data_IF_580066142507
#
_entry.id   IF_580066142507
#
_cell.length_a   1.000
_cell.length_b   1.000
_cell.length_c   1.000
_cell.angle_alpha   90.00
_cell.angle_beta   90.00
_cell.angle_gamma   90.00
#
_symmetry.space_group_name_H-M   'P 1'
#
loop_
_entity.id
_entity.type
_entity.pdbx_description
1 polymer ?
#
# COMPACT_ATOMS: atom_id res chain seq x y z
N UNK A 1 22.04 -4.59 -33.37
CA UNK A 1 21.00 -5.18 -33.04
C UNK A 1 20.62 -5.16 -32.12
N UNK A 2 19.74 -4.02 -32.04
CA UNK A 2 18.67 -4.18 -30.31
C UNK A 2 18.30 -5.50 -30.21
N UNK A 3 18.61 -6.01 -28.84
CA UNK A 3 18.10 -7.06 -28.62
C UNK A 3 17.01 -6.34 -27.60
N UNK A 4 15.23 -6.61 -28.03
CA UNK A 4 14.37 -6.30 -27.15
C UNK A 4 14.11 -7.13 -26.14
N UNK A 5 14.39 -7.15 -24.86
CA UNK A 5 14.81 -8.20 -23.97
C UNK A 5 13.09 -7.62 -23.66
N UNK A 6 12.15 -9.35 -23.39
CA UNK A 6 10.81 -9.22 -23.14
C UNK A 6 10.30 -9.03 -21.86
N UNK A 7 9.88 -7.80 -21.78
CA UNK A 7 9.38 -7.54 -20.12
C UNK A 7 8.12 -8.06 -19.55
N UNK A 8 8.49 -9.06 -18.58
CA UNK A 8 7.14 -9.72 -18.47
C UNK A 8 7.30 -9.38 -16.82
N UNK A 9 6.25 -8.69 -16.58
CA UNK A 9 5.75 -8.03 -15.20
C UNK A 9 5.04 -9.39 -14.66
N UNK A 10 5.03 -9.90 -13.56
CA UNK A 10 4.59 -10.52 -12.66
C UNK A 10 3.60 -10.14 -11.05
N UNK A 11 2.39 -9.66 -11.18
CA UNK A 11 2.25 -8.98 -9.83
C UNK A 11 1.18 -10.22 -9.15
N UNK A 12 1.69 -10.42 -8.55
CA UNK A 12 0.62 -11.71 -7.35
C UNK A 12 0.51 -10.64 -6.03
N UNK A 13 -1.02 -10.54 -6.43
CA UNK A 13 -1.92 -9.48 -5.37
C UNK A 13 -2.77 -10.95 -3.94
N UNK A 14 -1.19 -11.04 -3.39
CA UNK A 14 -1.53 -12.04 -2.39
C UNK A 14 -0.97 -11.75 -0.83
N UNK A 15 -1.09 -10.24 -0.60
CA UNK A 15 -1.00 -9.78 0.81
C UNK A 15 -2.63 -9.23 1.19
N UNK A 16 -2.97 -10.52 1.88
CA UNK A 16 -4.00 -9.98 2.43
C UNK A 16 -4.48 -8.94 3.64
N UNK A 17 -4.66 -7.44 3.30
CA UNK A 17 -4.71 -6.92 4.90
C UNK A 17 -6.02 -7.19 5.25
N UNK A 18 -5.37 -7.55 6.66
CA UNK A 18 -6.54 -7.68 7.86
C UNK A 18 -6.62 -6.46 8.89
N UNK A 19 -8.44 -6.51 8.47
CA UNK A 19 -8.49 -5.57 9.56
C UNK A 19 -9.38 -6.29 10.64
N UNK A 20 -8.81 -5.47 11.90
CA UNK A 20 -9.91 -6.05 13.15
C UNK A 20 -10.45 -5.03 14.05
N UNK A 21 -11.76 -5.18 13.73
CA UNK A 21 -12.70 -4.61 14.61
C UNK A 21 -12.69 -4.64 16.45
N UNK A 22 -12.92 -3.51 16.77
CA UNK A 22 -12.98 -4.00 18.23
C UNK A 22 -14.04 -2.69 18.61
N UNK A 23 -15.03 -2.61 19.96
CA UNK A 23 -15.71 -4.40 19.92
C UNK A 23 -16.98 -4.61 18.50
N UNK A 24 -16.91 -6.01 18.71
CA UNK A 24 -17.99 -5.90 18.00
C UNK A 24 -19.33 -5.94 18.27
N UNK A 25 -19.70 -4.52 17.92
CA UNK A 25 -21.23 -4.07 17.92
C UNK A 25 -21.49 -4.41 19.87
N UNK A 26 -21.97 -3.26 20.29
CA UNK A 26 -21.83 -2.80 21.66
C UNK A 26 -23.57 -1.93 21.71
N UNK A 27 -24.72 -2.58 22.56
CA UNK A 27 -25.93 -1.65 22.41
C UNK A 27 -25.32 -0.19 23.46
N UNK A 28 -25.14 0.81 22.97
CA UNK A 28 -25.02 2.16 23.54
C UNK A 28 -26.33 2.72 24.17
N UNK A 29 -26.28 3.38 25.27
CA UNK A 29 -27.58 4.30 25.45
C UNK A 29 -27.16 6.01 25.42
N UNK A 30 -28.34 6.72 24.70
CA UNK A 30 -28.30 7.72 24.58
C UNK A 30 -27.47 8.35 26.24
N UNK A 31 -26.56 9.34 25.84
CA UNK A 31 -25.78 10.32 26.59
C UNK A 31 -24.14 9.03 26.79
N UNK A 32 -23.98 7.98 26.43
CA UNK A 32 -22.68 7.49 26.40
C UNK A 32 -21.69 7.57 25.47
N UNK A 33 -20.14 7.44 25.39
CA UNK A 33 -19.40 7.23 24.65
C UNK A 33 -19.32 6.34 24.42
N UNK A 34 -19.13 6.37 22.40
CA UNK A 34 -18.94 5.39 21.89
C UNK A 34 -17.48 4.89 21.80
N UNK A 35 -16.32 3.98 21.41
CA UNK A 35 -15.16 3.85 20.53
C UNK A 35 -15.29 2.96 19.87
N UNK A 36 -14.66 2.68 18.63
CA UNK A 36 -14.62 1.88 17.79
C UNK A 36 -13.09 2.17 17.40
N UNK A 37 -12.57 0.80 17.31
CA UNK A 37 -11.13 0.47 17.57
C UNK A 37 -10.86 -0.10 16.38
N UNK A 38 -10.05 0.51 15.21
CA UNK A 38 -9.58 -0.44 14.25
C UNK A 38 -8.50 -0.70 14.42
N UNK A 39 -7.62 -1.94 13.89
CA UNK A 39 -6.24 -2.69 13.86
C UNK A 39 -6.24 -3.14 12.54
N UNK A 40 -5.36 -2.68 11.74
CA UNK A 40 -5.21 -3.38 10.55
C UNK A 40 -3.34 -4.20 11.03
N UNK A 41 -3.44 -5.05 10.41
CA UNK A 41 -2.00 -5.99 10.12
C UNK A 41 -1.18 -5.22 9.69
N UNK A 42 -1.36 -3.80 8.91
CA UNK A 42 -0.05 -3.35 8.61
C UNK A 42 -0.44 -1.54 9.13
N UNK A 43 0.68 -0.92 8.65
CA UNK A 43 0.44 0.25 8.72
C UNK A 43 -0.23 0.86 7.27
N UNK A 44 -1.43 1.70 7.32
CA UNK A 44 -2.38 1.83 6.10
C UNK A 44 -2.40 3.32 6.47
N UNK A 45 -1.26 3.83 6.07
CA UNK A 45 -1.45 5.85 6.97
C UNK A 45 -2.86 6.06 7.51
N UNK A 46 -2.82 7.51 6.81
CA UNK A 46 -4.38 7.74 7.20
C UNK A 46 -5.79 7.55 6.55
N UNK A 47 -5.92 6.53 5.42
CA UNK A 47 -6.93 6.19 4.84
C UNK A 47 -8.00 5.64 5.40
N UNK A 48 -8.61 5.71 6.63
CA UNK A 48 -9.42 5.30 7.28
C UNK A 48 -10.64 6.60 7.09
N UNK A 49 -11.99 5.48 7.18
CA UNK A 49 -12.77 6.58 6.68
C UNK A 49 -14.27 6.21 8.15
N UNK A 50 -14.89 6.62 8.20
CA UNK A 50 -16.10 6.57 9.39
C UNK A 50 -17.24 6.90 8.41
N UNK A 51 -18.50 5.74 8.25
CA UNK A 51 -19.55 6.20 7.64
C UNK A 51 -20.52 6.10 8.16
N UNK A 52 -21.96 6.80 8.21
CA UNK A 52 -22.91 6.00 8.51
C UNK A 52 -23.93 5.61 7.17
N UNK A 53 -24.62 3.97 7.94
CA UNK A 53 -25.53 3.82 6.90
C UNK A 53 -27.07 4.18 7.66
N UNK A 54 -28.18 4.20 6.52
CA UNK A 54 -29.48 4.64 7.00
C UNK A 54 -30.28 3.50 6.08
N UNK A 55 -31.08 2.68 6.63
CA UNK A 55 -31.87 1.94 6.00
C UNK A 55 -32.07 2.95 4.67
N UNK A 56 -32.49 2.40 3.23
CA UNK A 56 -32.83 3.39 2.32
C UNK A 56 -32.04 4.17 1.96
N UNK A 57 -31.21 4.99 2.42
CA UNK A 57 -30.29 5.88 2.38
C UNK A 57 -29.08 5.56 1.44
N UNK A 58 -28.57 6.22 0.72
CA UNK A 58 -26.93 6.32 0.46
C UNK A 58 -25.80 6.71 1.60
N UNK A 59 -25.13 5.68 2.03
CA UNK A 59 -24.15 6.31 2.62
C UNK A 59 -23.50 6.98 2.93
N UNK A 60 -23.45 7.83 4.35
CA UNK A 60 -22.91 9.43 4.44
C UNK A 60 -21.56 9.42 5.06
N UNK A 61 -20.58 9.81 4.38
CA UNK A 61 -19.36 10.30 5.10
C UNK A 61 -19.50 11.46 6.52
N UNK A 62 -19.05 10.65 7.96
CA UNK A 62 -18.58 11.38 8.64
C UNK A 62 -17.08 11.76 9.05
N UNK A 63 -16.19 11.25 8.77
CA UNK A 63 -14.75 11.03 8.67
C UNK A 63 -13.79 11.08 7.56
N UNK A 64 -13.29 11.35 7.22
CA UNK A 64 -12.30 10.80 6.34
C UNK A 64 -10.67 10.88 6.63
N UNK A 65 -9.84 10.54 5.75
CA UNK A 65 -8.12 10.47 6.25
C UNK A 65 -8.10 10.08 8.33
N UNK A 66 -8.54 9.63 8.57
CA UNK A 66 -9.17 8.74 9.69
C UNK A 66 -9.01 9.82 10.91
N UNK A 67 -8.97 11.44 11.06
CA UNK A 67 -9.41 12.23 11.59
C UNK A 67 -10.08 13.67 10.87
N UNK A 68 -10.40 14.11 9.85
CA UNK A 68 -10.56 14.98 9.11
C UNK A 68 -12.33 15.21 8.88
N UNK A 69 -13.15 15.57 9.59
CA UNK A 69 -14.49 15.77 9.84
C UNK A 69 -15.10 16.30 8.13
N UNK A 70 -16.01 15.85 7.91
CA UNK A 70 -16.98 16.53 7.06
C UNK A 70 -18.11 17.67 6.97
N UNK A 71 -17.94 18.80 6.48
CA UNK A 71 -18.56 20.02 7.34
C UNK A 71 -19.27 19.82 7.67
N UNK A 72 -20.69 18.92 7.47
CA UNK A 72 -21.80 18.35 8.68
C UNK A 72 -21.78 17.39 9.30
N UNK A 73 -20.63 17.04 9.96
CA UNK A 73 -20.54 16.22 10.69
C UNK A 73 -20.29 16.84 12.38
N UNK A 74 -20.67 16.62 12.84
CA UNK A 74 -21.36 16.98 14.44
C UNK A 74 -20.05 16.79 15.55
N UNK A 75 -19.64 17.83 16.44
CA UNK A 75 -18.31 17.93 16.82
C UNK A 75 -18.48 16.81 17.92
N UNK A 76 -19.47 15.87 18.21
CA UNK A 76 -19.02 14.88 18.84
C UNK A 76 -18.36 13.54 18.45
N UNK A 77 -18.40 13.52 17.41
CA UNK A 77 -17.45 12.91 16.47
C UNK A 77 -16.26 12.85 16.34
N UNK A 78 -15.22 12.13 16.64
CA UNK A 78 -13.66 12.28 15.84
C UNK A 78 -13.36 10.87 15.70
N UNK A 79 -11.70 11.12 15.09
CA UNK A 79 -11.45 9.76 15.10
C UNK A 79 -9.50 10.35 15.35
N UNK A 80 -9.31 9.69 15.75
CA UNK A 80 -8.03 9.15 16.08
C UNK A 80 -6.65 8.04 15.79
N UNK A 81 -5.91 8.37 14.91
CA UNK A 81 -4.35 7.55 14.33
C UNK A 81 -3.41 7.17 15.16
N UNK A 82 -3.03 6.45 15.06
CA UNK A 82 -2.26 5.94 16.23
C UNK A 82 -1.36 4.45 15.41
N UNK A 83 -0.46 5.07 14.43
CA UNK A 83 0.20 3.85 13.38
C UNK A 83 -0.66 3.24 12.81
N UNK A 84 -0.86 1.82 12.55
CA UNK A 84 -1.52 1.02 12.19
C UNK A 84 -2.74 0.97 12.97
N UNK A 85 -3.22 1.73 13.75
CA UNK A 85 -4.86 1.47 15.04
C UNK A 85 -5.56 2.77 14.81
N UNK A 86 -6.47 2.64 14.24
CA UNK A 86 -7.26 3.71 14.04
C UNK A 86 -8.79 3.59 14.99
N UNK A 87 -8.85 4.81 15.99
CA UNK A 87 -9.56 5.50 16.91
C UNK A 87 -10.61 6.13 16.51
N UNK A 88 -12.43 5.75 15.87
CA UNK A 88 -13.68 6.82 16.26
C UNK A 88 -14.04 6.61 17.51
N UNK A 89 -14.35 8.10 18.17
CA UNK A 89 -15.19 8.18 19.21
C UNK A 89 -16.60 8.46 18.61
N UNK A 90 -17.57 8.82 19.48
CA UNK A 90 -18.47 9.18 19.55
C UNK A 90 -19.31 9.52 20.66
N UNK A 91 -19.30 10.65 21.52
CA UNK A 91 -19.49 11.01 22.35
C UNK A 91 -21.24 11.74 22.51
N UNK A 92 -22.03 11.81 23.98
CA UNK A 92 -23.22 12.29 24.17
C UNK A 92 -23.99 11.08 22.77
N UNK A 93 -24.19 10.05 22.62
CA UNK A 93 -25.05 8.99 21.98
C UNK A 93 -26.28 9.79 21.72
N UNK A 94 -26.59 10.10 20.89
CA UNK A 94 -28.28 10.41 20.93
C UNK A 94 -29.15 9.62 19.98
N UNK A 95 -30.41 9.57 20.44
CA UNK A 95 -31.40 8.43 20.15
C UNK A 95 -31.54 8.37 18.66
N UNK A 96 -31.04 9.75 17.80
CA UNK A 96 -31.27 9.34 16.13
C UNK A 96 -29.78 9.09 15.65
N UNK A 97 -28.83 8.40 16.94
CA UNK A 97 -27.54 7.82 16.31
C UNK A 97 -28.28 5.85 16.35
N UNK A 98 -29.03 5.80 17.05
CA UNK A 98 -29.45 4.32 17.16
C UNK A 98 -29.36 4.14 15.59
N UNK A 99 -28.47 3.49 15.06
CA UNK A 99 -28.25 2.76 13.74
C UNK A 99 -27.62 1.87 13.59
N UNK A 100 -27.60 0.99 13.16
CA UNK A 100 -26.69 -0.33 13.25
C UNK A 100 -25.28 0.31 12.63
N UNK A 101 -24.52 0.24 13.01
CA UNK A 101 -23.34 0.76 12.58
C UNK A 101 -22.64 -0.49 11.95
N UNK A 102 -23.51 -0.93 10.98
CA UNK A 102 -23.54 -2.54 10.40
C UNK A 102 -22.35 -2.53 8.97
N UNK A 103 -21.53 -1.36 8.90
CA UNK A 103 -20.44 -1.68 8.30
C UNK A 103 -19.68 -0.18 7.67
N UNK A 104 -18.30 -0.26 8.21
CA UNK A 104 -17.41 0.68 7.61
C UNK A 104 -16.60 -0.27 6.35
N UNK A 105 -16.92 0.43 5.48
CA UNK A 105 -16.44 0.12 4.52
C UNK A 105 -15.30 1.33 4.75
N UNK A 106 -13.96 0.23 5.17
CA UNK A 106 -12.84 0.99 4.33
C UNK A 106 -12.66 0.24 3.42
N UNK A 107 -12.31 1.45 2.34
CA UNK A 107 -12.15 1.45 1.01
C UNK A 107 -10.83 1.59 0.91
N UNK A 108 -9.93 0.78 1.24
CA UNK A 108 -8.51 0.94 1.54
C UNK A 108 -8.08 0.88 -0.17
N UNK A 109 -7.71 1.57 -0.85
CA UNK A 109 -7.62 2.10 -2.19
C UNK A 109 -6.52 1.43 -2.71
N UNK A 110 -6.07 -0.48 -2.87
CA UNK A 110 -5.21 -0.63 -3.40
C UNK A 110 -4.66 0.34 -4.99
N UNK A 111 -3.47 0.62 -5.07
CA UNK A 111 -3.10 1.13 -6.00
C UNK A 111 -1.90 -0.02 -6.26
N UNK A 112 -1.71 -0.28 -7.61
CA UNK A 112 -0.71 -1.60 -8.45
C UNK A 112 -0.04 -1.03 -8.62
N UNK A 113 1.72 -1.37 -8.42
CA UNK A 113 2.90 -0.26 -8.64
C UNK A 113 2.89 -0.92 -10.16
N UNK A 114 3.52 0.50 -10.50
CA UNK A 114 3.63 0.79 -11.64
C UNK A 114 5.38 0.58 -12.02
N UNK A 115 5.71 -0.89 -12.51
CA UNK A 115 7.72 -1.20 -12.74
C UNK A 115 7.84 -0.78 -13.83
N UNK A 116 9.48 -0.04 -13.45
CA UNK A 116 9.90 -0.26 -15.00
C UNK A 116 11.01 -0.46 -14.66
N UNK A 117 12.20 -1.12 -15.99
CA UNK A 117 12.87 -1.86 -15.90
C UNK A 117 14.21 -1.46 -16.88
N UNK A 118 15.07 -1.16 -16.12
CA UNK A 118 16.31 -0.13 -17.10
C UNK A 118 17.80 -1.48 -17.11
N UNK A 119 18.00 -1.84 -18.16
CA UNK A 119 18.98 -2.18 -18.82
C UNK A 119 20.47 -1.35 -18.86
N UNK A 120 21.76 -1.98 -18.75
CA UNK A 120 23.07 -1.11 -18.52
C UNK A 120 23.23 -0.89 -20.00
N UNK A 121 23.38 -0.03 -20.37
CA UNK A 121 23.74 1.34 -21.81
C UNK A 121 25.51 0.40 -22.06
N UNK A 122 25.28 0.67 -22.85
CA UNK A 122 26.61 0.28 -23.63
C UNK A 122 27.94 1.17 -23.36
N UNK A 123 27.52 2.41 -22.50
CA UNK A 123 28.55 3.48 -21.97
C UNK A 123 28.85 2.91 -20.58
N UNK A 124 27.86 2.32 -20.19
CA UNK A 124 28.06 1.50 -18.62
C UNK A 124 28.97 0.18 -18.62
N UNK A 125 28.03 -0.44 -19.65
CA UNK A 125 29.29 -1.94 -19.55
C UNK A 125 31.09 -1.52 -20.11
N UNK A 126 31.64 0.21 -20.48
CA UNK A 126 32.72 -0.39 -20.66
C UNK A 126 33.49 0.54 -19.03
N UNK A 127 32.94 1.15 -18.44
CA UNK A 127 33.49 2.41 -17.49
C UNK A 127 33.29 1.31 -15.97
N UNK A 128 32.67 0.59 -15.74
CA UNK A 128 32.21 0.04 -14.76
C UNK A 128 33.25 -1.50 -14.12
N UNK A 129 34.69 -1.35 -14.71
CA UNK A 129 35.20 -2.45 -14.45
C UNK A 129 35.12 -4.17 -14.07
N UNK A 130 34.14 -4.54 -15.36
CA UNK A 130 33.77 -5.78 -15.24
C UNK A 130 32.25 -6.04 -14.39
N UNK A 131 31.56 -5.12 -14.14
CA UNK A 131 30.56 -4.93 -13.34
C UNK A 131 29.42 -4.25 -14.43
N UNK A 132 27.89 -4.89 -13.95
CA UNK A 132 26.77 -4.26 -14.51
C UNK A 132 25.91 -4.01 -13.54
N UNK A 133 24.95 -2.74 -13.70
CA UNK A 133 23.98 -2.59 -12.90
C UNK A 133 22.51 -2.47 -13.91
N UNK A 134 21.18 -3.54 -13.00
CA UNK A 134 20.32 -3.38 -13.82
C UNK A 134 19.82 -2.33 -12.53
N UNK A 135 18.43 -1.84 -13.40
CA UNK A 135 17.56 -0.61 -12.29
C UNK A 135 15.87 -1.05 -12.10
N UNK A 136 15.53 -1.64 -11.54
CA UNK A 136 14.34 -1.35 -11.36
C UNK A 136 13.81 -0.79 -10.45
N UNK A 137 12.13 0.54 -10.91
CA UNK A 137 11.83 1.07 -10.66
C UNK A 137 10.36 0.42 -10.28
N UNK A 138 10.01 1.68 -8.85
CA UNK A 138 8.22 0.49 -8.60
C UNK A 138 7.89 1.86 -8.06
N UNK A 139 6.47 2.86 -9.01
CA UNK A 139 6.18 3.40 -8.55
C UNK A 139 4.70 3.36 -8.51
N UNK A 140 4.43 4.17 -7.87
CA UNK A 140 2.79 4.70 -7.37
C UNK A 140 1.98 3.59 -7.11
N UNK A 141 2.78 2.77 -5.99
CA UNK A 141 2.07 1.57 -5.17
C UNK A 141 1.36 2.04 -3.96
N UNK A 142 0.30 1.20 -3.41
CA UNK A 142 -0.35 1.61 -1.87
C UNK A 142 -0.78 0.45 -1.54
N UNK A 143 -1.21 -0.34 -0.56
CA UNK A 143 0.13 0.07 0.76
C UNK A 143 1.79 -0.08 0.39
N UNK A 144 2.48 0.14 1.65
CA UNK A 144 3.54 -0.05 1.80
C UNK A 144 4.06 -1.54 1.94
N UNK A 145 4.03 -2.06 1.55
CA UNK A 145 4.33 -3.50 1.09
C UNK A 145 4.71 -4.31 -0.41
N UNK A 146 5.93 -4.28 -0.68
CA UNK A 146 6.39 -4.91 -1.86
C UNK A 146 7.36 -5.82 -1.18
N UNK A 147 7.80 -6.79 -1.96
CA UNK A 147 8.50 -7.51 -1.71
C UNK A 147 9.65 -8.07 -3.54
N UNK A 148 10.66 -7.50 -3.53
CA UNK A 148 11.55 -7.89 -4.91
C UNK A 148 12.18 -8.64 -4.87
N UNK A 149 12.36 -9.38 -6.08
CA UNK A 149 13.06 -10.50 -6.39
C UNK A 149 13.23 -10.61 -7.70
N UNK A 150 15.05 -10.81 -8.07
CA UNK A 150 15.53 -10.97 -9.44
C UNK A 150 15.50 -12.48 -10.12
N UNK A 151 15.00 -12.48 -11.11
CA UNK A 151 15.26 -13.72 -11.94
C UNK A 151 16.23 -13.70 -13.13
N UNK A 152 17.00 -14.61 -13.43
CA UNK A 152 17.53 -14.67 -14.81
C UNK A 152 17.22 -16.32 -15.29
N UNK A 153 16.18 -15.78 -16.71
CA UNK A 153 15.68 -17.16 -17.62
C UNK A 153 15.02 -18.54 -16.57
N UNK A 154 14.16 -17.49 -15.61
CA UNK A 154 13.23 -18.57 -14.73
C UNK A 154 13.95 -18.88 -13.64
N UNK A 155 15.14 -18.30 -13.30
CA UNK A 155 16.01 -18.82 -12.32
C UNK A 155 16.44 -17.97 -11.02
N UNK A 156 16.39 -17.89 -9.36
CA UNK A 156 16.63 -16.98 -8.91
C UNK A 156 18.24 -16.70 -9.42
N UNK A 157 18.74 -15.32 -9.49
CA UNK A 157 20.01 -14.77 -9.78
C UNK A 157 21.14 -14.21 -8.60
N UNK A 158 22.08 -14.94 -8.56
CA UNK A 158 22.65 -15.09 -7.89
C UNK A 158 23.50 -13.59 -7.96
N UNK A 159 23.41 -12.54 -7.28
CA UNK A 159 24.20 -10.89 -6.99
C UNK A 159 24.00 -10.02 -6.37
N UNK A 160 24.28 -9.00 -6.37
CA UNK A 160 24.42 -8.06 -5.24
C UNK A 160 23.17 -7.15 -5.74
N UNK A 161 21.85 -7.58 -4.89
CA UNK A 161 20.89 -7.32 -4.78
C UNK A 161 20.71 -5.74 -3.57
N UNK A 162 20.52 -4.96 -4.06
CA UNK A 162 20.04 -3.85 -2.62
C UNK A 162 18.67 -2.87 -3.42
N UNK A 163 18.05 -2.85 -2.55
CA UNK A 163 16.72 -2.29 -2.61
C UNK A 163 16.09 -1.09 -1.66
N UNK A 164 16.22 -0.43 -2.27
CA UNK A 164 16.01 1.19 -1.45
C UNK A 164 14.97 1.23 -0.78
N UNK A 165 14.86 2.17 0.75
CA UNK A 165 13.40 2.19 1.88
C UNK A 165 12.31 2.79 0.81
N UNK A 166 11.17 2.67 0.75
CA UNK A 166 10.21 3.13 0.48
C UNK A 166 10.20 4.41 0.61
N UNK A 167 9.25 5.65 0.09
CA UNK A 167 9.59 6.29 -0.16
C UNK A 167 7.98 6.94 -0.35
N UNK A 168 7.02 7.79 0.86
CA UNK A 168 5.83 8.40 0.46
C UNK A 168 5.71 9.74 -0.46
N UNK A 169 5.00 9.39 -1.46
CA UNK A 169 5.06 10.51 -2.68
C UNK A 169 3.71 11.56 -2.03
N UNK A 170 3.46 12.81 -2.46
CA UNK A 170 3.13 14.08 -2.33
C UNK A 170 1.26 13.43 -2.85
N UNK A 171 1.10 12.58 -3.82
CA UNK A 171 -0.05 11.87 -3.88
C UNK A 171 -0.75 10.72 -3.32
N UNK A 172 0.14 10.34 -2.28
CA UNK A 172 -0.57 9.16 -0.91
C UNK A 172 0.54 7.80 -1.36
N UNK A 173 0.70 7.41 -2.86
CA UNK A 173 1.20 6.42 -2.97
C UNK A 173 2.51 6.50 -2.41
N UNK A 174 3.76 5.20 -2.73
CA UNK A 174 4.72 4.90 -2.63
C UNK A 174 5.83 4.81 -3.42
N UNK A 175 7.03 5.13 -3.67
CA UNK A 175 8.13 4.56 -4.63
C UNK A 175 9.31 3.91 -4.27
N UNK A 176 9.53 2.82 -4.49
CA UNK A 176 10.97 2.35 -4.11
C UNK A 176 11.22 2.03 -5.54
N UNK A 177 12.86 1.20 -5.29
CA UNK A 177 14.04 0.69 -6.25
C UNK A 177 14.73 -0.27 -5.65
N UNK A 178 15.12 -0.88 -7.01
CA UNK A 178 16.02 -2.13 -6.53
C UNK A 178 16.60 -2.19 -7.55
N UNK A 179 18.18 -2.08 -7.37
CA UNK A 179 19.35 -2.66 -8.55
C UNK A 179 20.13 -3.93 -7.96
N UNK A 180 20.43 -4.82 -9.20
CA UNK A 180 20.91 -5.99 -9.63
C UNK A 180 22.46 -5.70 -10.04
N UNK A 181 22.93 -6.16 -9.17
CA UNK A 181 24.57 -6.16 -9.48
C UNK A 181 25.23 -7.28 -9.88
N UNK A 182 25.93 -7.17 -10.85
CA UNK A 182 26.49 -8.44 -11.52
C UNK A 182 27.59 -8.09 -12.63
N UNK A 183 28.47 -9.63 -12.67
CA UNK A 183 29.75 -9.74 -13.95
C UNK A 183 29.17 -9.45 -15.28
N UNK A 184 29.77 -8.49 -15.81
CA UNK A 184 29.11 -8.18 -17.44
C UNK A 184 29.26 -9.83 -18.37
N UNK A 185 29.92 -10.68 -17.37
CA UNK A 185 29.69 -11.79 -18.37
C UNK A 185 28.27 -12.91 -17.79
N UNK A 186 28.06 -12.37 -16.84
CA UNK A 186 26.74 -12.85 -16.41
C UNK A 186 25.53 -12.62 -17.41
N UNK A 187 25.78 -10.90 -17.64
CA UNK A 187 25.09 -10.21 -18.01
C UNK A 187 24.81 -10.75 -19.48
N UNK A 188 25.77 -10.78 -20.11
CA UNK A 188 25.86 -11.31 -21.63
C UNK A 188 25.57 -12.38 -22.09
N UNK A 189 25.34 -13.40 -20.61
CA UNK A 189 24.92 -15.19 -20.95
C UNK A 189 23.49 -15.09 -20.86
N UNK A 190 23.37 -13.97 -20.11
CA UNK A 190 21.63 -14.08 -19.63
C UNK A 190 20.80 -13.68 -21.06
N UNK A 191 19.10 -14.04 -21.21
CA UNK A 191 18.39 -14.11 -22.34
C UNK A 191 17.34 -13.05 -21.70
N UNK A 192 16.91 -13.61 -20.51
CA UNK A 192 15.77 -12.68 -19.89
C UNK A 192 16.21 -12.66 -18.13
N UNK A 193 15.99 -11.32 -18.15
CA UNK A 193 15.84 -10.81 -16.70
C UNK A 193 14.52 -10.65 -16.40
N UNK A 194 14.24 -10.52 -15.17
CA UNK A 194 13.13 -10.19 -15.02
C UNK A 194 13.31 -9.80 -13.22
N UNK A 195 12.21 -8.71 -13.15
CA UNK A 195 12.41 -8.22 -11.94
C UNK A 195 10.75 -8.12 -11.33
N UNK A 196 10.86 -9.36 -10.25
CA UNK A 196 9.48 -9.64 -10.01
C UNK A 196 9.07 -8.59 -8.62
N UNK A 197 7.86 -8.24 -8.48
CA UNK A 197 7.60 -7.65 -8.05
C UNK A 197 5.83 -7.95 -7.08
N UNK A 198 5.49 -8.48 -5.96
CA UNK A 198 4.64 -8.89 -5.05
C UNK A 198 4.50 -8.01 -4.04
N UNK A 199 3.20 -7.88 -4.31
CA UNK A 199 2.18 -6.40 -3.62
C UNK A 199 0.83 -6.69 -3.26
#
# INVERSE_FOLDING_TARGET
MTFGIPLWMSTDLTATLVLTLFPPVHSVQPGDTMQILYRASQDIGNDTALYQFKPVHAPRGLIHDSNQKYPYTPSRFSGLLNGALTTFAMTEVQVEDELPFTQLNMAVQKTAPQVSLFAPTGKDLTRTGGQTTLLCLINNFYPDQVTLSWTMDGKGVSGDQQDSQSVRIPDRTYSTSSTLTLPRSTWESGEMYVCQVQH
#
